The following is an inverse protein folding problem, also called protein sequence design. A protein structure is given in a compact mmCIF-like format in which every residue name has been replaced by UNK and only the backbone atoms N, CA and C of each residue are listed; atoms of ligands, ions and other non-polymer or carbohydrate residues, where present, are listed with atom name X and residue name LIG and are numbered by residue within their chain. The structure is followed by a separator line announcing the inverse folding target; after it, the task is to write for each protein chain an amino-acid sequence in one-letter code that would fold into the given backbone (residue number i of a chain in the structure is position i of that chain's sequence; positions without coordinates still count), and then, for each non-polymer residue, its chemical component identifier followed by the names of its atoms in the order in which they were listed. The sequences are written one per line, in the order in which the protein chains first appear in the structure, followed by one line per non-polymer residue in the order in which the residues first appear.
data_IF_210831592592
#
_entry.id   IF_210831592592
#
_cell.length_a   1.000
_cell.length_b   1.000
_cell.length_c   1.000
_cell.angle_alpha   90.00
_cell.angle_beta   90.00
_cell.angle_gamma   90.00
#
_symmetry.space_group_name_H-M   'P 1'
#
loop_
_entity.id
_entity.type
_entity.pdbx_description
1 polymer ?
#
# COMPACT_ATOMS: atom_id res chain seq x y z
N UNK A 1 -7.49 7.36 16.22
CA UNK A 1 -8.03 7.73 14.57
C UNK A 1 -7.30 6.50 13.68
N UNK A 2 -7.95 5.52 12.88
CA UNK A 2 -7.49 4.87 12.57
C UNK A 2 -7.15 4.59 11.03
N UNK A 3 -6.03 3.83 10.97
CA UNK A 3 -6.04 3.78 9.17
C UNK A 3 -6.93 2.92 8.48
N UNK A 4 -7.48 3.56 7.44
CA UNK A 4 -8.54 3.14 6.17
C UNK A 4 -8.03 2.65 5.12
N UNK A 5 -8.22 2.08 3.98
CA UNK A 5 -7.99 1.45 2.67
C UNK A 5 -8.86 1.49 1.91
N UNK A 6 -8.97 1.52 1.07
CA UNK A 6 -9.94 1.49 0.03
C UNK A 6 -9.41 0.94 -1.84
N UNK A 7 -10.24 -0.09 -2.28
CA UNK A 7 -10.31 0.18 -3.47
C UNK A 7 -10.76 1.24 -4.34
N UNK A 8 -10.37 2.59 -5.10
CA UNK A 8 -11.17 3.67 -5.22
C UNK A 8 -12.52 3.61 -6.40
N UNK A 9 -12.08 2.32 -7.01
CA UNK A 9 -12.53 1.98 -8.33
C UNK A 9 -13.90 1.46 -8.24
N UNK A 10 -14.08 0.86 -6.97
CA UNK A 10 -15.04 0.09 -6.36
C UNK A 10 -16.07 0.75 -5.49
N UNK A 11 -15.53 2.01 -5.09
CA UNK A 11 -15.94 2.31 -3.52
C UNK A 11 -16.42 3.73 -3.84
N UNK A 12 -15.31 4.69 -4.30
CA UNK A 12 -15.67 6.12 -4.38
C UNK A 12 -16.35 6.47 -5.59
N UNK A 13 -15.90 5.78 -6.93
CA UNK A 13 -15.83 6.00 -8.56
C UNK A 13 -16.33 4.57 -9.33
N UNK A 14 -17.55 3.97 -8.39
CA UNK A 14 -18.17 2.94 -8.73
C UNK A 14 -18.76 3.22 -9.82
N UNK A 15 -19.71 4.46 -9.86
CA UNK A 15 -20.87 5.03 -10.84
C UNK A 15 -19.64 5.08 -12.44
N UNK A 16 -18.57 5.44 -12.51
CA UNK A 16 -18.03 5.56 -14.06
C UNK A 16 -17.86 4.56 -14.42
N UNK A 17 -17.74 4.26 -15.72
CA UNK A 17 -17.18 3.46 -16.65
C UNK A 17 -15.65 3.37 -16.14
N UNK A 18 -14.68 2.58 -16.59
CA UNK A 18 -13.56 2.02 -16.48
C UNK A 18 -12.61 3.53 -17.40
N UNK A 19 -13.17 3.72 -18.53
CA UNK A 19 -12.00 4.58 -19.55
C UNK A 19 -12.68 5.66 -19.24
N UNK A 20 -13.87 6.62 -18.29
CA UNK A 20 -14.24 7.83 -17.74
C UNK A 20 -12.87 7.36 -15.92
N UNK A 21 -13.13 6.52 -15.44
CA UNK A 21 -12.00 6.23 -14.66
C UNK A 21 -10.38 6.53 -14.82
N UNK A 22 -9.88 6.18 -16.24
CA UNK A 22 -9.20 6.18 -16.47
C UNK A 22 -8.52 7.64 -17.21
N UNK A 23 -9.58 8.57 -17.80
CA UNK A 23 -9.27 10.01 -18.30
C UNK A 23 -9.21 10.51 -17.05
N UNK A 24 -9.26 10.03 -15.93
CA UNK A 24 -9.47 11.04 -14.33
C UNK A 24 -8.18 10.66 -13.73
N UNK A 25 -7.28 9.00 -14.27
CA UNK A 25 -6.07 8.99 -13.96
C UNK A 25 -6.29 7.95 -12.42
N UNK A 26 -7.30 7.26 -12.42
CA UNK A 26 -7.98 6.59 -11.74
C UNK A 26 -7.80 4.99 -12.48
N UNK A 27 -6.71 4.33 -12.22
CA UNK A 27 -6.74 2.98 -12.70
C UNK A 27 -7.45 1.97 -12.02
N UNK A 28 -8.12 0.99 -11.94
CA UNK A 28 -8.87 -0.17 -11.29
C UNK A 28 -7.90 -0.97 -10.45
N UNK A 29 -6.79 -0.55 -10.56
CA UNK A 29 -5.62 -1.00 -9.10
C UNK A 29 -5.20 -0.22 -8.37
N UNK A 30 -6.03 1.07 -8.75
CA UNK A 30 -5.57 2.17 -7.32
C UNK A 30 -6.57 2.06 -5.98
N UNK A 31 -4.88 2.27 -4.96
CA UNK A 31 -5.72 1.95 -3.78
C UNK A 31 -5.40 2.89 -3.15
N UNK A 32 -6.41 3.53 -2.12
CA UNK A 32 -6.18 4.70 -1.55
C UNK A 32 -5.97 4.20 0.39
N UNK A 33 -5.58 4.81 0.34
CA UNK A 33 -5.01 4.24 2.21
C UNK A 33 -4.66 6.00 2.82
N UNK A 34 -5.74 5.96 4.13
CA UNK A 34 -6.02 6.86 4.83
C UNK A 34 -5.28 6.75 5.98
N UNK A 35 -3.65 7.38 6.52
CA UNK A 35 -2.85 6.92 7.55
C UNK A 35 -3.30 7.67 8.66
N UNK A 36 -3.96 6.68 9.84
CA UNK A 36 -4.05 7.40 11.37
C UNK A 36 -3.13 7.57 11.76
N UNK A 37 -2.99 7.23 13.62
CA UNK A 37 -2.26 7.91 14.19
C UNK A 37 -1.35 6.86 15.03
N UNK A 38 -1.63 5.65 14.53
CA UNK A 38 -1.04 4.11 15.17
C UNK A 38 0.92 4.37 14.97
N UNK A 39 1.46 3.76 15.49
CA UNK A 39 2.53 2.80 15.87
C UNK A 39 3.36 2.88 14.44
N UNK A 40 4.21 3.49 13.68
CA UNK A 40 4.64 3.72 12.34
C UNK A 40 5.00 1.95 11.86
N UNK A 41 5.96 1.56 12.66
CA UNK A 41 6.10 -0.07 12.87
C UNK A 41 5.18 -1.23 12.80
N UNK A 42 4.11 -0.79 12.98
CA UNK A 42 2.78 -1.53 13.13
C UNK A 42 2.17 -1.40 11.44
N UNK A 43 2.31 -0.70 11.42
CA UNK A 43 1.33 -0.21 10.48
C UNK A 43 2.44 -0.13 8.60
N UNK A 44 3.74 -0.28 8.95
CA UNK A 44 4.78 -1.14 8.02
C UNK A 44 4.69 -2.36 7.78
N UNK A 45 4.71 -2.80 9.38
CA UNK A 45 4.86 -4.05 9.22
C UNK A 45 3.31 -4.80 9.05
N UNK A 46 2.16 -4.31 8.50
CA UNK A 46 1.04 -4.79 8.33
C UNK A 46 0.91 -4.57 6.59
N UNK A 47 1.29 -3.66 5.92
CA UNK A 47 1.38 -3.46 4.56
C UNK A 47 2.53 -4.44 3.83
N UNK A 48 3.93 -4.27 4.60
CA UNK A 48 4.03 -5.27 4.22
C UNK A 48 4.50 -7.03 4.20
N UNK A 49 3.72 -7.30 4.94
CA UNK A 49 2.84 -8.53 4.86
C UNK A 49 1.61 -8.78 4.24
N UNK A 50 0.97 -7.65 3.62
CA UNK A 50 -0.14 -7.81 2.41
C UNK A 50 0.37 -7.67 1.50
N UNK A 51 1.58 -6.74 0.88
CA UNK A 51 2.04 -6.69 -0.29
C UNK A 51 3.09 -8.16 -0.90
N UNK A 52 3.64 -8.46 0.30
CA UNK A 52 4.07 -10.13 0.44
C UNK A 52 3.20 -11.20 -0.24
N UNK A 53 2.27 -11.02 0.09
CA UNK A 53 1.07 -11.85 0.34
C UNK A 53 0.50 -11.44 -1.64
N UNK A 54 0.89 -10.11 -1.73
CA UNK A 54 -0.22 -9.71 -3.15
C UNK A 54 0.75 -10.07 -4.25
N UNK A 55 2.01 -10.10 -3.93
CA UNK A 55 3.15 -9.92 -4.70
C UNK A 55 4.51 -11.57 -5.08
N UNK A 56 4.15 -12.34 -4.17
CA UNK A 56 4.79 -13.63 -3.61
C UNK A 56 5.83 -13.27 -3.57
N UNK A 57 6.47 -11.69 -2.77
CA UNK A 57 7.68 -11.64 -2.31
C UNK A 57 8.18 -11.55 -0.87
N UNK A 58 8.64 -11.33 -0.39
CA UNK A 58 9.52 -11.48 0.95
C UNK A 58 10.31 -9.64 1.10
N UNK A 59 9.40 -8.75 2.36
CA UNK A 59 9.89 -7.78 2.22
C UNK A 59 10.65 -7.90 4.15
N UNK A 60 12.14 -6.86 4.11
CA UNK A 60 12.84 -6.50 5.16
C UNK A 60 12.82 -5.69 5.15
N UNK A 61 12.51 -5.09 6.70
CA UNK A 61 13.24 -3.55 6.56
C UNK A 61 14.34 -3.40 7.69
N UNK A 62 15.16 -2.43 6.64
CA UNK A 62 17.11 -2.70 7.28
C UNK A 62 16.79 -0.96 7.52
N UNK A 63 17.58 -0.63 8.71
CA UNK A 63 18.23 0.85 9.15
C UNK A 63 18.99 1.02 8.32
N UNK A 64 18.91 2.25 7.52
CA UNK A 64 19.52 2.94 6.14
C UNK A 64 20.79 3.47 7.42
N UNK A 65 21.47 3.08 7.78
CA UNK A 65 23.26 3.91 7.76
C UNK A 65 23.29 4.42 9.13
N UNK A 66 22.50 3.88 10.30
CA UNK A 66 22.70 4.99 11.52
C UNK A 66 21.29 6.10 11.50
N UNK A 67 20.68 5.98 10.25
CA UNK A 67 20.02 7.41 10.44
C UNK A 67 18.55 7.14 11.36
N UNK A 68 18.12 5.55 11.59
CA UNK A 68 17.13 5.92 12.16
C UNK A 68 16.18 5.51 11.18
N UNK A 69 16.40 5.84 10.52
CA UNK A 69 15.78 5.36 8.53
C UNK A 69 15.24 3.71 8.34
N UNK A 70 13.94 3.63 8.16
CA UNK A 70 14.07 2.42 7.38
C UNK A 70 13.82 2.31 5.92
N UNK A 71 14.87 1.43 5.83
CA UNK A 71 14.43 1.33 4.47
C UNK A 71 13.92 -0.19 3.88
N UNK A 72 12.63 -0.67 2.95
CA UNK A 72 12.21 -1.81 2.39
C UNK A 72 13.27 -2.66 1.83
N UNK A 73 13.60 -3.89 1.73
CA UNK A 73 14.34 -4.41 0.90
C UNK A 73 13.37 -6.08 0.33
N UNK A 74 13.01 -5.91 -0.95
CA UNK A 74 12.22 -6.68 -1.11
C UNK A 74 12.56 -7.75 -2.27
N UNK A 75 12.77 -8.71 -1.65
CA UNK A 75 12.95 -10.39 -2.32
C UNK A 75 12.00 -11.08 -3.50
N UNK A 76 11.96 -11.73 -4.06
CA UNK A 76 11.27 -12.67 -4.94
C UNK A 76 11.49 -13.88 -4.58
N UNK A 77 10.15 -14.51 -4.01
CA UNK A 77 10.38 -15.87 -3.46
C UNK A 77 10.57 -17.10 -4.78
N UNK A 78 11.32 -17.49 -5.00
CA UNK A 78 11.57 -18.92 -6.26
C UNK A 78 11.09 -19.70 -6.42
#
# INVERSE_FOLDING_TARGET
VETLIEQVALVSYYELSTEERSAIGISDSLIRLAVGIEAADDLLADLAQALDKAFQTETLFQSANGSGRLTPVVMYRQ
#
